data_IF_082057608127
#
_entry.id   IF_082057608127
#
_cell.length_a   1.000
_cell.length_b   1.000
_cell.length_c   1.000
_cell.angle_alpha   90.00
_cell.angle_beta   90.00
_cell.angle_gamma   90.00
#
_symmetry.space_group_name_H-M   'P 1'
#
loop_
_entity.id
_entity.type
_entity.pdbx_description
1 polymer ?
#
# COMPACT_ATOMS: atom_id res chain seq x y z
N UNK A 1 -10.42 92.81 26.83
CA UNK A 1 -9.94 91.98 25.40
C UNK A 1 -8.70 91.68 25.50
N UNK A 2 -8.51 90.32 25.56
CA UNK A 2 -7.35 89.29 24.67
C UNK A 2 -7.94 88.37 24.99
N UNK A 3 -7.46 87.42 23.57
CA UNK A 3 -8.02 86.21 23.66
C UNK A 3 -7.11 85.06 23.93
N UNK A 4 -7.01 84.01 24.62
CA UNK A 4 -6.01 82.89 25.13
C UNK A 4 -6.38 82.09 23.77
N UNK A 5 -5.81 81.83 23.03
CA UNK A 5 -6.02 80.66 22.02
C UNK A 5 -5.97 79.62 22.78
N UNK A 6 -6.48 78.52 23.53
CA UNK A 6 -6.49 77.03 23.74
C UNK A 6 -5.99 76.31 22.55
N UNK A 7 -4.95 76.00 22.56
CA UNK A 7 -4.64 74.80 21.61
C UNK A 7 -5.13 73.10 22.02
N UNK A 8 -6.47 72.45 21.57
CA UNK A 8 -6.34 71.49 21.14
C UNK A 8 -6.01 70.36 20.71
N UNK A 9 -5.23 69.64 21.64
CA UNK A 9 -4.48 68.81 20.47
C UNK A 9 -5.29 67.28 20.70
N UNK A 10 -5.60 66.87 19.39
CA UNK A 10 -6.58 65.97 18.77
C UNK A 10 -5.60 64.98 19.19
N UNK A 11 -5.69 64.07 20.18
CA UNK A 11 -5.25 62.65 20.36
C UNK A 11 -5.65 61.73 19.66
N UNK A 12 -5.08 61.08 18.18
CA UNK A 12 -5.39 60.23 18.01
C UNK A 12 -5.05 58.86 18.80
N UNK A 13 -6.20 57.95 18.79
CA UNK A 13 -5.74 56.72 19.52
C UNK A 13 -5.02 55.91 18.71
N UNK A 14 -3.93 55.73 18.87
CA UNK A 14 -2.66 55.18 18.20
C UNK A 14 -3.03 53.39 18.84
N UNK A 15 -4.02 52.43 18.03
CA UNK A 15 -4.17 51.43 18.41
C UNK A 15 -3.42 50.20 17.78
N UNK A 16 -2.35 50.20 18.41
CA UNK A 16 -1.10 48.99 18.89
C UNK A 16 -2.25 47.31 18.73
N UNK A 17 -2.00 47.32 17.13
CA UNK A 17 -2.68 46.19 17.11
C UNK A 17 -1.92 44.68 17.47
N UNK A 18 -1.76 44.74 18.50
CA UNK A 18 -0.97 43.48 19.10
C UNK A 18 -1.43 41.88 18.49
N UNK A 19 -0.58 41.80 17.26
CA UNK A 19 -0.85 40.83 16.50
C UNK A 19 -0.57 39.63 17.68
N UNK A 20 -1.24 38.38 18.25
CA UNK A 20 -1.24 37.59 18.95
C UNK A 20 -0.96 36.84 17.98
N UNK A 21 0.65 36.56 17.65
CA UNK A 21 1.01 35.58 16.88
C UNK A 21 0.88 34.30 18.10
N UNK A 22 -0.21 33.28 17.41
CA UNK A 22 -0.19 31.97 17.84
C UNK A 22 1.11 31.81 17.98
N UNK A 23 1.89 31.67 18.60
CA UNK A 23 3.23 30.60 18.58
C UNK A 23 2.74 28.84 18.76
N UNK A 24 2.54 29.06 17.34
CA UNK A 24 2.62 27.42 17.25
C UNK A 24 3.02 26.79 18.05
N UNK A 25 2.70 25.56 18.80
CA UNK A 25 3.83 24.70 19.65
C UNK A 25 3.82 23.70 18.66
N UNK A 26 5.18 23.70 18.62
CA UNK A 26 5.78 22.49 18.04
C UNK A 26 5.77 21.46 18.47
N UNK A 27 5.09 20.43 17.13
CA UNK A 27 3.94 19.25 18.38
C UNK A 27 5.42 18.41 19.11
N UNK A 28 4.91 18.01 19.83
CA UNK A 28 5.68 16.87 20.85
C UNK A 28 5.67 15.47 19.46
N UNK A 29 6.96 15.00 19.41
CA UNK A 29 7.02 13.79 19.00
C UNK A 29 6.45 13.71 17.46
N UNK A 30 7.25 13.42 16.20
CA UNK A 30 7.15 13.27 14.73
C UNK A 30 6.78 12.11 14.67
N UNK A 31 6.05 11.12 15.71
CA UNK A 31 6.14 9.65 15.49
C UNK A 31 4.53 9.56 15.46
N UNK A 32 4.36 8.98 14.17
CA UNK A 32 2.77 8.90 13.86
C UNK A 32 2.24 7.30 14.47
N UNK A 33 3.51 6.47 14.36
CA UNK A 33 3.14 5.26 15.42
C UNK A 33 2.79 5.05 16.81
N UNK A 34 3.08 6.37 17.57
CA UNK A 34 3.20 6.35 19.18
C UNK A 34 2.25 7.17 19.50
N UNK A 35 1.18 7.58 17.99
CA UNK A 35 -0.02 8.10 18.66
C UNK A 35 -0.68 6.57 18.98
N UNK A 36 -0.63 5.98 18.84
CA UNK A 36 -1.47 4.17 18.89
C UNK A 36 -0.92 3.51 19.64
N UNK A 37 0.95 3.07 19.77
CA UNK A 37 1.85 1.91 20.52
C UNK A 37 2.64 2.81 21.61
N UNK A 38 2.00 2.62 22.37
CA UNK A 38 3.76 2.80 23.58
C UNK A 38 5.04 2.45 23.27
N UNK A 39 5.17 1.61 22.76
CA UNK A 39 6.57 0.86 22.32
C UNK A 39 6.37 0.52 21.06
N UNK A 40 7.75 1.15 19.75
CA UNK A 40 7.86 0.38 19.13
C UNK A 40 9.24 -0.74 18.97
N UNK A 41 9.32 -0.55 19.70
CA UNK A 41 10.41 -1.79 19.85
C UNK A 41 9.96 -2.97 19.94
N UNK A 42 9.06 -3.39 21.07
CA UNK A 42 8.02 -4.43 20.89
C UNK A 42 7.44 -4.78 20.12
N UNK A 43 7.11 -4.44 18.78
CA UNK A 43 6.62 -4.50 17.60
C UNK A 43 7.48 -4.79 16.65
N UNK A 44 8.72 -4.55 16.89
CA UNK A 44 10.02 -5.22 15.67
C UNK A 44 10.07 -6.98 15.76
N UNK A 45 10.80 -7.42 14.84
CA UNK A 45 11.34 -8.69 14.63
C UNK A 45 12.25 -9.00 15.87
N UNK A 46 12.75 -9.76 16.38
CA UNK A 46 13.89 -9.95 17.32
C UNK A 46 15.18 -9.93 16.78
N UNK A 47 15.55 -10.14 15.31
CA UNK A 47 16.15 -9.41 14.96
C UNK A 47 16.18 -8.03 14.07
N UNK A 48 15.60 -7.59 14.76
CA UNK A 48 15.98 -6.09 14.14
C UNK A 48 16.48 -5.15 14.76
N UNK A 49 17.79 -4.63 14.27
CA UNK A 49 18.35 -3.84 14.70
C UNK A 49 17.80 -2.57 16.03
N UNK A 50 18.88 -2.37 17.21
CA UNK A 50 18.42 -1.52 18.25
C UNK A 50 18.18 -0.22 17.30
N UNK A 51 17.65 0.75 17.10
CA UNK A 51 17.01 2.09 16.61
C UNK A 51 16.46 3.11 17.66
N UNK A 52 17.11 4.00 17.36
CA UNK A 52 16.19 5.18 17.99
C UNK A 52 15.78 5.76 17.37
N UNK A 53 14.43 5.45 17.34
CA UNK A 53 13.24 6.06 16.37
C UNK A 53 12.50 6.65 17.19
N UNK A 54 11.89 7.55 16.47
CA UNK A 54 11.38 8.51 16.73
C UNK A 54 10.68 9.66 15.58
N UNK A 55 10.03 9.06 14.46
CA UNK A 55 9.53 9.04 12.94
C UNK A 55 9.53 8.08 12.21
N UNK A 56 8.35 8.10 11.58
CA UNK A 56 8.27 6.85 10.64
C UNK A 56 9.12 6.96 9.51
N UNK A 57 9.55 7.85 8.98
CA UNK A 57 10.70 8.76 8.02
C UNK A 57 12.07 8.14 8.33
N UNK A 58 12.60 7.66 9.33
CA UNK A 58 13.93 6.77 9.57
C UNK A 58 13.23 5.43 8.96
N UNK A 59 12.77 5.10 9.83
CA UNK A 59 12.19 3.46 8.87
C UNK A 59 12.39 3.45 7.75
N UNK A 60 12.21 4.51 7.03
CA UNK A 60 12.71 4.35 5.06
C UNK A 60 14.13 4.83 4.40
N UNK A 61 14.52 4.87 6.14
CA UNK A 61 16.25 5.19 5.45
C UNK A 61 16.82 3.34 5.03
N UNK A 62 16.18 2.76 5.82
CA UNK A 62 16.47 0.75 5.70
C UNK A 62 15.49 0.53 4.73
N UNK A 63 14.57 0.57 4.98
CA UNK A 63 12.92 0.28 4.64
C UNK A 63 12.65 0.55 3.04
N UNK A 64 12.50 -0.18 2.19
CA UNK A 64 12.09 0.83 1.04
C UNK A 64 10.42 0.55 0.97
N UNK A 65 10.19 2.17 0.05
CA UNK A 65 8.57 2.39 0.43
C UNK A 65 8.04 1.06 -0.93
N UNK A 66 8.62 0.59 -1.75
CA UNK A 66 8.09 -0.53 -2.61
C UNK A 66 8.73 -1.48 -2.57
N UNK A 67 8.46 -2.58 -3.08
CA UNK A 67 8.47 -4.02 -3.31
C UNK A 67 9.85 -4.40 -3.98
N UNK A 68 10.83 -4.41 -3.89
CA UNK A 68 11.91 -4.83 -4.76
C UNK A 68 12.32 -6.70 -4.63
N UNK A 69 12.40 -7.19 -5.88
CA UNK A 69 12.46 -8.45 -6.14
C UNK A 69 14.07 -8.33 -6.18
N UNK A 70 14.99 -6.88 -6.13
CA UNK A 70 16.05 -7.26 -5.92
C UNK A 70 16.92 -7.12 -4.85
N UNK A 71 17.84 -8.00 -4.36
CA UNK A 71 18.73 -7.49 -2.96
C UNK A 71 19.62 -6.26 -3.50
N UNK A 72 18.68 -4.98 -3.08
CA UNK A 72 19.64 -3.53 -2.43
C UNK A 72 19.77 -3.92 -1.50
N UNK A 73 21.27 -2.74 -0.99
CA UNK A 73 21.41 -2.58 0.39
C UNK A 73 20.43 -2.51 1.75
N UNK A 74 19.12 -2.35 1.09
CA UNK A 74 17.91 -2.06 1.96
C UNK A 74 17.10 -3.01 2.34
N UNK A 75 16.41 -2.95 3.55
CA UNK A 75 15.52 -4.19 4.00
C UNK A 75 14.61 -4.01 2.81
N UNK A 76 13.64 -5.23 3.07
CA UNK A 76 12.51 -4.94 2.05
C UNK A 76 11.40 -4.01 2.60
N UNK A 77 10.52 -3.75 1.80
CA UNK A 77 9.19 -3.15 2.54
C UNK A 77 8.57 -3.95 3.85
N UNK A 78 8.33 -2.93 4.43
CA UNK A 78 7.43 -3.39 5.75
C UNK A 78 5.68 -3.36 4.97
N UNK A 79 5.60 -2.47 3.77
CA UNK A 79 4.54 -2.13 3.80
C UNK A 79 3.13 -3.32 4.09
N UNK A 80 3.99 -4.47 3.43
CA UNK A 80 2.45 -5.36 3.51
C UNK A 80 2.37 -5.83 4.68
N UNK A 81 3.18 -5.83 5.84
CA UNK A 81 3.45 -6.03 6.98
C UNK A 81 2.63 -5.03 8.08
N UNK A 82 2.84 -3.69 7.63
CA UNK A 82 1.85 -2.30 8.47
C UNK A 82 0.54 -2.67 7.87
N UNK A 83 0.07 -2.93 6.49
CA UNK A 83 -0.96 -3.31 6.19
C UNK A 83 -2.04 -4.20 6.67
N UNK A 84 -1.35 -5.62 6.29
CA UNK A 84 -1.97 -6.91 7.33
C UNK A 84 -2.55 -6.58 8.60
N UNK A 85 -1.58 -5.85 8.95
CA UNK A 85 -1.89 -5.54 10.88
C UNK A 85 -2.92 -4.61 10.81
N UNK A 86 -2.99 -3.35 9.90
CA UNK A 86 -3.99 -2.34 10.67
C UNK A 86 -5.06 -2.30 9.88
N UNK A 87 -5.10 -3.02 8.90
CA UNK A 87 -6.39 -3.28 7.90
C UNK A 87 -7.39 -4.31 8.01
N UNK A 88 -7.09 -4.90 9.42
CA UNK A 88 -7.60 -5.85 9.82
C UNK A 88 -9.34 -5.20 10.31
N UNK A 89 -10.66 -5.60 10.14
CA UNK A 89 -11.61 -4.93 11.06
C UNK A 89 -11.82 -4.69 11.98
N UNK A 90 -10.96 -5.24 12.72
CA UNK A 90 -11.31 -4.73 14.46
C UNK A 90 -10.30 -3.89 14.51
N UNK A 91 -9.08 -2.96 13.43
CA UNK A 91 -8.62 -1.74 14.37
C UNK A 91 -9.00 -0.81 13.99
N UNK A 92 -9.94 -0.10 12.91
CA UNK A 92 -10.82 0.74 13.04
C UNK A 92 -9.59 1.66 12.03
N UNK A 93 -8.56 1.34 11.28
CA UNK A 93 -7.67 2.43 10.93
C UNK A 93 -7.82 2.76 9.53
N UNK A 94 -7.87 4.04 9.69
CA UNK A 94 -8.45 4.92 8.50
C UNK A 94 -6.88 5.12 7.71
N UNK A 95 -6.64 5.13 6.24
CA UNK A 95 -5.57 5.15 5.57
C UNK A 95 -5.10 6.70 5.84
N UNK A 96 -5.54 7.42 6.17
CA UNK A 96 -5.45 9.26 6.32
C UNK A 96 -4.41 9.07 8.07
N UNK A 97 -4.53 7.91 8.80
CA UNK A 97 -3.94 7.98 10.28
C UNK A 97 -2.02 7.79 9.35
N UNK A 98 -1.92 7.15 8.54
CA UNK A 98 -0.88 7.36 8.28
C UNK A 98 -0.35 7.55 6.59
N UNK A 99 -0.98 7.82 6.24
CA UNK A 99 -0.95 8.94 4.79
C UNK A 99 -1.54 9.91 4.61
N UNK A 100 -0.49 10.94 4.11
CA UNK A 100 -1.31 12.11 4.02
C UNK A 100 -1.53 11.87 1.92
N UNK A 101 -3.05 12.75 1.63
CA UNK A 101 -3.26 12.66 0.53
C UNK A 101 -3.88 13.83 0.05
N UNK A 102 -3.45 13.87 -1.19
CA UNK A 102 -4.30 15.07 -2.06
C UNK A 102 -4.72 14.97 -2.96
N UNK A 103 -5.76 15.22 -3.89
CA UNK A 103 -6.43 13.86 -4.72
C UNK A 103 -5.79 14.93 -6.09
N UNK A 104 -5.49 13.58 -6.51
CA UNK A 104 -4.78 14.01 -8.59
C UNK A 104 -3.90 14.49 -8.01
N UNK A 105 -3.14 14.85 -6.80
CA UNK A 105 -1.67 15.76 -6.65
C UNK A 105 -0.67 14.45 -6.15
N UNK A 106 -0.81 14.04 -4.89
CA UNK A 106 -0.02 13.09 -4.12
C UNK A 106 -0.49 12.27 -3.13
N UNK A 107 0.24 11.30 -3.11
CA UNK A 107 -0.51 10.02 -2.01
C UNK A 107 1.15 9.71 -1.31
N UNK A 108 1.78 10.66 0.09
CA UNK A 108 2.48 10.08 0.63
C UNK A 108 2.41 9.42 1.67
N UNK A 109 3.49 8.87 2.94
CA UNK A 109 3.63 8.77 3.97
C UNK A 109 3.88 9.51 4.89
N UNK A 110 2.56 9.98 5.97
CA UNK A 110 3.12 11.36 6.60
C UNK A 110 4.56 11.45 7.00
N UNK A 111 5.19 12.49 7.10
CA UNK A 111 6.30 12.68 6.90
C UNK A 111 7.18 11.70 6.36
N UNK A 112 7.21 11.46 5.27
CA UNK A 112 7.97 10.93 4.57
C UNK A 112 7.92 11.92 2.85
N UNK A 113 8.73 12.46 2.08
CA UNK A 113 8.12 13.30 1.27
C UNK A 113 8.20 12.21 -0.12
N UNK A 114 9.17 11.45 -0.16
CA UNK A 114 8.57 10.24 -1.64
C UNK A 114 7.03 10.23 -1.75
N UNK A 115 6.83 10.66 -2.71
CA UNK A 115 4.84 10.14 -3.57
C UNK A 115 5.12 8.60 -3.97
N UNK A 116 4.40 8.51 -3.22
CA UNK A 116 3.93 6.89 -3.81
C UNK A 116 3.02 7.21 -5.13
N UNK A 117 1.86 7.72 -5.52
CA UNK A 117 1.43 8.04 -6.84
C UNK A 117 0.68 9.60 -6.24
N UNK A 118 -0.33 9.65 -7.44
CA UNK A 118 -1.62 10.83 -7.38
C UNK A 118 -3.18 10.37 -8.20
N UNK A 119 -3.84 9.46 -6.87
CA UNK A 119 -4.73 8.61 -6.98
C UNK A 119 -5.97 9.84 -7.21
N UNK A 120 -7.39 8.97 -8.00
CA UNK A 120 -8.24 10.00 -7.40
C UNK A 120 -8.72 9.53 -6.52
N UNK A 121 -10.14 10.14 -6.19
CA UNK A 121 -10.87 9.49 -5.46
C UNK A 121 -11.49 8.25 -5.46
N UNK A 122 -12.03 8.01 -6.50
CA UNK A 122 -12.47 6.80 -7.26
C UNK A 122 -11.27 5.74 -6.87
N UNK A 123 -10.07 5.96 -6.87
CA UNK A 123 -8.82 5.04 -6.82
C UNK A 123 -8.75 3.97 -5.07
N UNK A 124 -8.42 5.72 -4.20
CA UNK A 124 -8.95 5.62 -3.18
C UNK A 124 -10.20 5.23 -2.81
N UNK A 125 -11.13 4.70 -2.98
CA UNK A 125 -12.14 4.45 -2.61
C UNK A 125 -12.50 2.51 -2.91
N UNK A 126 -11.78 2.20 -4.50
CA UNK A 126 -11.50 1.01 -4.44
C UNK A 126 -10.70 0.38 -3.89
N UNK A 127 -9.57 0.88 -3.74
CA UNK A 127 -8.31 0.41 -2.75
C UNK A 127 -8.76 0.32 -1.57
N UNK A 128 -9.36 0.93 -1.04
CA UNK A 128 -10.04 1.02 0.50
C UNK A 128 -10.86 -0.68 0.12
N UNK A 129 -11.59 -0.64 -0.62
CA UNK A 129 -12.65 -1.99 -0.42
C UNK A 129 -11.81 -3.08 -0.66
N UNK A 130 -10.44 -3.06 -1.67
CA UNK A 130 -9.73 -4.44 -1.87
C UNK A 130 -8.91 -4.21 -0.76
N UNK A 131 -8.41 -3.14 -0.11
CA UNK A 131 -7.51 -3.58 1.21
C UNK A 131 -8.29 -4.06 2.49
N UNK A 132 -9.67 -4.12 2.56
CA UNK A 132 -10.66 -4.14 3.88
C UNK A 132 -10.95 -5.58 3.34
N UNK A 133 -11.32 -5.92 2.11
CA UNK A 133 -11.45 -7.47 1.65
C UNK A 133 -10.48 -8.74 1.96
N UNK A 134 -9.17 -8.68 2.19
CA UNK A 134 -7.73 -9.05 1.79
C UNK A 134 -7.96 -10.00 2.73
N UNK A 135 -7.95 -9.31 4.22
CA UNK A 135 -7.45 -10.54 5.03
C UNK A 135 -8.76 -11.51 5.15
N UNK A 136 -8.40 -12.49 5.50
CA UNK A 136 -9.85 -13.73 5.87
C UNK A 136 -10.20 -13.95 3.97
N UNK A 137 -9.53 -13.22 2.70
CA UNK A 137 -10.12 -13.75 1.50
C UNK A 137 -10.10 -15.00 1.09
N UNK A 138 -8.84 -15.74 1.33
CA UNK A 138 -8.07 -16.85 0.42
C UNK A 138 -7.80 -16.86 -0.76
N UNK A 139 -7.84 -15.51 -0.77
CA UNK A 139 -7.48 -14.77 -2.89
C UNK A 139 -5.96 -14.93 -3.09
N UNK A 140 -5.46 -14.94 -3.96
CA UNK A 140 -4.21 -14.79 -4.63
C UNK A 140 -3.32 -13.10 -3.64
N UNK A 141 -4.15 -12.15 -3.74
CA UNK A 141 -3.84 -10.81 -2.65
C UNK A 141 -3.82 -11.82 -1.21
N UNK A 142 -4.05 -12.09 -0.86
CA UNK A 142 -3.89 -12.80 0.51
C UNK A 142 -3.02 -13.55 0.92
N UNK A 143 -3.05 -14.12 0.28
CA UNK A 143 -1.56 -15.44 0.01
C UNK A 143 -0.11 -14.62 -0.22
N UNK A 144 -0.37 -13.42 -1.23
CA UNK A 144 1.12 -12.96 -1.58
C UNK A 144 1.42 -11.87 -0.51
N UNK A 145 0.04 -11.16 0.05
CA UNK A 145 0.43 -10.76 1.88
C UNK A 145 0.83 -10.96 2.93
N UNK A 146 0.80 -12.45 2.94
CA UNK A 146 1.15 -13.42 4.24
C UNK A 146 2.33 -13.36 3.56
N UNK A 147 3.04 -13.86 2.10
CA UNK A 147 4.25 -13.90 2.36
C UNK A 147 5.71 -12.39 1.97
N UNK A 148 4.65 -11.35 2.38
CA UNK A 148 5.09 -10.22 2.63
C UNK A 148 5.42 -9.58 1.65
N UNK A 149 4.39 -9.78 0.12
CA UNK A 149 4.84 -8.78 -1.17
C UNK A 149 3.36 -7.77 -1.21
N UNK A 150 3.61 -6.64 -1.11
CA UNK A 150 3.41 -5.67 -1.37
C UNK A 150 2.58 -5.35 -2.35
N UNK A 151 1.50 -4.40 -2.73
CA UNK A 151 0.58 -4.19 -3.87
C UNK A 151 2.24 -3.66 -5.07
N UNK A 152 3.05 -3.28 -4.68
CA UNK A 152 4.16 -3.04 -5.69
C UNK A 152 4.52 -3.95 -6.15
N UNK A 153 4.19 -5.02 -5.63
CA UNK A 153 5.08 -6.42 -5.99
C UNK A 153 4.28 -7.39 -6.94
N UNK A 154 2.99 -6.30 -7.52
CA UNK A 154 2.30 -6.85 -8.41
C UNK A 154 2.40 -5.78 -9.04
N UNK A 155 1.64 -4.25 -8.86
CA UNK A 155 1.70 -3.16 -9.35
C UNK A 155 2.76 -1.99 -10.07
N UNK A 156 3.81 -3.42 -9.77
CA UNK A 156 5.39 -2.30 -9.91
C UNK A 156 5.28 -0.81 -9.21
N UNK A 157 6.15 0.17 -9.47
CA UNK A 157 6.36 1.37 -9.36
C UNK A 157 5.16 1.79 -8.24
N UNK A 158 4.27 2.03 -9.70
CA UNK A 158 3.42 3.60 -8.89
C UNK A 158 1.83 2.72 -8.67
N UNK A 159 1.33 3.60 -7.72
CA UNK A 159 0.01 3.11 -6.83
C UNK A 159 -0.51 2.47 -8.29
N UNK A 160 -1.52 1.56 -7.72
CA UNK A 160 -3.00 1.01 -8.62
C UNK A 160 -3.50 1.81 -8.93
N UNK A 161 -3.99 1.62 -10.13
CA UNK A 161 -5.30 2.33 -10.39
C UNK A 161 -6.46 1.42 -11.14
N UNK A 162 -7.61 1.81 -11.05
CA UNK A 162 -8.40 0.79 -11.19
C UNK A 162 -8.81 -0.07 -12.69
N UNK A 163 -8.22 0.84 -13.44
CA UNK A 163 -7.56 -0.26 -14.86
C UNK A 163 -6.42 -0.42 -15.10
N UNK A 164 -5.85 -1.00 -14.53
CA UNK A 164 -4.98 -1.72 -14.44
C UNK A 164 -4.60 -2.96 -14.48
N UNK A 165 -3.87 -3.74 -14.93
CA UNK A 165 -3.89 -4.98 -15.45
C UNK A 165 -1.99 -5.36 -14.95
N UNK A 166 -2.16 -6.95 -14.76
CA UNK A 166 -0.80 -6.86 -14.29
C UNK A 166 -0.84 -8.20 -15.52
N UNK A 167 0.52 -8.17 -16.05
CA UNK A 167 1.16 -9.29 -17.15
C UNK A 167 1.71 -9.92 -16.91
N UNK A 168 1.80 -11.26 -17.78
CA UNK A 168 2.31 -12.43 -17.26
C UNK A 168 4.41 -12.28 -16.89
N UNK A 169 4.06 -10.99 -17.47
CA UNK A 169 5.67 -10.89 -17.31
C UNK A 169 6.07 -10.87 -15.17
N UNK A 170 4.79 -9.92 -15.00
CA UNK A 170 5.19 -9.89 -13.47
C UNK A 170 5.17 -10.86 -12.99
N UNK A 171 4.17 -11.61 -13.05
CA UNK A 171 4.12 -13.21 -12.33
C UNK A 171 5.14 -13.85 -12.66
N UNK A 172 6.01 -13.99 -13.59
CA UNK A 172 6.89 -14.81 -13.87
C UNK A 172 8.44 -13.97 -13.02
N UNK A 173 8.43 -12.82 -13.21
CA UNK A 173 9.42 -12.78 -12.31
C UNK A 173 9.63 -13.10 -10.97
N UNK A 174 8.74 -13.50 -10.15
CA UNK A 174 9.09 -14.52 -9.05
C UNK A 174 8.45 -16.13 -9.03
N UNK A 175 7.78 -16.43 -10.05
CA UNK A 175 7.56 -17.57 -10.55
C UNK A 175 8.08 -18.44 -11.32
N UNK A 176 9.03 -17.75 -11.71
CA UNK A 176 9.99 -18.75 -13.09
C UNK A 176 9.62 -18.60 -14.29
N UNK A 177 10.55 -19.24 -15.03
CA UNK A 177 10.28 -18.99 -16.43
C UNK A 177 8.59 -19.60 -17.09
N UNK A 178 7.94 -20.07 -18.19
CA UNK A 178 7.05 -20.15 -17.95
C UNK A 178 6.99 -21.55 -18.59
N UNK A 179 8.29 -22.40 -19.47
CA UNK A 179 8.72 -23.48 -19.57
C UNK A 179 8.62 -24.47 -18.12
N UNK A 180 9.49 -23.57 -17.12
CA UNK A 180 9.58 -24.87 -15.72
C UNK A 180 8.19 -25.01 -14.93
N UNK A 181 7.55 -23.91 -15.39
CA UNK A 181 6.21 -24.28 -14.86
C UNK A 181 5.10 -25.41 -15.42
N UNK A 182 5.44 -25.16 -16.64
CA UNK A 182 4.68 -26.12 -17.68
C UNK A 182 5.09 -27.40 -17.30
N UNK A 183 6.05 -27.83 -16.97
CA UNK A 183 6.97 -29.15 -16.60
C UNK A 183 6.57 -29.48 -15.05
N UNK A 184 6.52 -28.55 -14.16
CA UNK A 184 6.56 -28.52 -12.97
C UNK A 184 4.69 -28.91 -12.77
N UNK A 185 3.80 -28.52 -13.51
CA UNK A 185 2.63 -28.92 -13.42
C UNK A 185 1.86 -29.16 -14.40
N UNK A 186 2.90 -30.11 -15.36
CA UNK A 186 2.29 -31.48 -15.95
C UNK A 186 1.57 -32.51 -15.13
N UNK A 187 0.84 -32.84 -15.24
CA UNK A 187 -0.34 -33.71 -15.08
C UNK A 187 0.00 -35.39 -15.45
N UNK A 188 -0.09 -36.23 -13.96
CA UNK A 188 0.79 -37.67 -14.39
C UNK A 188 -0.11 -37.97 -15.47
N UNK A 189 -1.26 -37.93 -16.12
CA UNK A 189 -2.48 -38.91 -16.57
C UNK A 189 -2.61 -38.32 -17.64
N UNK A 190 -2.63 -37.29 -17.99
CA UNK A 190 -3.18 -36.70 -19.21
C UNK A 190 -2.61 -35.01 -19.73
N UNK A 191 -0.93 -35.15 -20.13
CA UNK A 191 -0.23 -34.33 -20.21
C UNK A 191 -1.04 -32.98 -20.91
N UNK A 192 -2.02 -33.33 -21.90
CA UNK A 192 -2.89 -32.37 -22.59
C UNK A 192 -3.59 -31.61 -21.75
N UNK A 193 -3.66 -31.94 -20.56
CA UNK A 193 -4.79 -30.91 -19.61
C UNK A 193 -3.58 -30.28 -19.08
N UNK A 194 -2.82 -29.87 -19.34
CA UNK A 194 -2.05 -29.05 -18.71
C UNK A 194 -2.51 -27.42 -18.57
N UNK A 195 -2.53 -26.97 -17.63
CA UNK A 195 -3.54 -25.70 -17.79
C UNK A 195 -1.94 -24.52 -18.50
N UNK A 196 -0.65 -24.84 -18.35
CA UNK A 196 0.09 -23.81 -18.15
C UNK A 196 0.42 -24.30 -19.86
N UNK A 197 -0.25 -24.42 -20.97
CA UNK A 197 0.43 -25.38 -22.10
C UNK A 197 -1.10 -25.89 -22.62
N UNK A 198 -1.72 -24.81 -22.84
CA UNK A 198 -2.99 -24.58 -23.42
C UNK A 198 -3.21 -24.93 -25.27
N UNK A 199 -4.11 -25.52 -25.34
CA UNK A 199 -4.40 -25.02 -27.18
C UNK A 199 -4.69 -23.90 -27.34
N UNK A 200 -4.98 -23.16 -26.54
CA UNK A 200 -5.67 -21.08 -26.53
C UNK A 200 -4.18 -20.48 -27.56
N UNK A 201 -3.13 -21.38 -27.01
CA UNK A 201 -1.58 -21.00 -26.67
C UNK A 201 -1.23 -19.86 -25.73
N UNK A 202 -1.09 -18.85 -25.80
CA UNK A 202 -0.81 -17.76 -24.22
C UNK A 202 -1.90 -17.21 -23.93
N UNK A 203 -1.66 -17.45 -22.87
CA UNK A 203 -3.33 -16.72 -22.14
C UNK A 203 -2.41 -16.23 -20.71
N UNK A 204 -3.31 -15.29 -20.61
CA UNK A 204 -2.55 -14.04 -19.70
C UNK A 204 -3.00 -14.96 -18.33
N UNK A 205 -2.27 -14.92 -16.96
CA UNK A 205 -2.45 -15.67 -15.67
C UNK A 205 -3.55 -15.21 -15.10
N UNK A 206 -3.56 -14.26 -15.23
CA UNK A 206 -5.26 -13.78 -14.28
C UNK A 206 -6.48 -13.96 -14.97
N UNK A 207 -6.82 -14.08 -16.42
CA UNK A 207 -7.61 -15.62 -17.03
C UNK A 207 -8.31 -16.12 -15.53
N UNK A 208 -7.13 -17.41 -15.28
CA UNK A 208 -7.73 -18.24 -14.04
C UNK A 208 -7.37 -17.99 -12.48
N UNK A 209 -5.97 -16.87 -12.61
CA UNK A 209 -5.51 -16.70 -11.28
C UNK A 209 -5.66 -15.38 -10.64
N UNK A 210 -6.88 -14.68 -10.65
CA UNK A 210 -7.31 -13.29 -10.03
C UNK A 210 -7.04 -12.88 -8.73
N UNK A 211 -6.22 -11.78 -8.79
CA UNK A 211 -5.56 -11.10 -7.35
C UNK A 211 -6.37 -10.63 -6.11
N UNK A 212 -7.38 -9.91 -6.62
CA UNK A 212 -8.37 -9.27 -5.86
C UNK A 212 -9.33 -10.26 -5.87
N UNK A 213 -10.15 -11.10 -6.01
CA UNK A 213 -11.34 -11.75 -6.06
C UNK A 213 -11.02 -13.52 -6.40
N UNK A 214 -11.96 -14.29 -6.22
CA UNK A 214 -12.00 -15.52 -6.08
C UNK A 214 -11.84 -15.66 -7.64
N UNK A 215 -10.73 -16.73 -7.88
CA UNK A 215 -10.07 -17.42 -8.93
C UNK A 215 -10.66 -18.43 -9.20
N UNK A 216 -10.66 -18.60 -11.08
CA UNK A 216 -11.67 -19.23 -11.88
C UNK A 216 -10.70 -20.58 -12.33
N UNK A 217 -11.34 -21.58 -12.90
CA UNK A 217 -10.87 -22.39 -13.77
C UNK A 217 -11.53 -22.26 -14.98
N UNK A 218 -10.89 -21.70 -16.03
CA UNK A 218 -11.28 -21.07 -17.45
C UNK A 218 -11.76 -21.94 -18.60
N UNK A 219 -10.74 -23.36 -18.18
CA UNK A 219 -10.60 -24.25 -18.95
C UNK A 219 -11.92 -25.11 -18.56
N UNK A 220 -12.73 -25.12 -17.49
CA UNK A 220 -14.01 -26.13 -17.12
C UNK A 220 -14.92 -25.46 -17.90
N UNK A 221 -15.24 -24.10 -18.39
CA UNK A 221 -16.18 -23.49 -18.79
C UNK A 221 -16.67 -24.44 -20.06
N UNK A 222 -15.49 -24.74 -20.83
CA UNK A 222 -15.86 -25.70 -22.17
C UNK A 222 -15.34 -27.15 -22.13
N UNK A 223 -14.60 -27.57 -20.22
CA UNK A 223 -14.14 -28.87 -19.97
C UNK A 223 -15.10 -29.36 -19.17
N UNK A 224 -16.23 -29.17 -18.58
CA UNK A 224 -17.25 -29.10 -17.06
C UNK A 224 -16.93 -30.52 -16.93
N UNK A 225 -15.93 -31.35 -17.50
CA UNK A 225 -15.85 -33.04 -16.72
C UNK A 225 -14.46 -33.32 -16.19
N UNK A 226 -13.62 -31.85 -16.65
CA UNK A 226 -12.21 -32.18 -16.43
C UNK A 226 -11.81 -31.86 -14.86
N UNK A 227 -11.14 -32.58 -14.08
CA UNK A 227 -10.70 -32.81 -12.62
C UNK A 227 -9.41 -31.13 -12.52
N UNK A 228 -9.73 -30.40 -12.32
CA UNK A 228 -9.35 -29.36 -12.03
C UNK A 228 -9.13 -28.49 -10.79
N UNK A 229 -7.71 -27.96 -10.42
CA UNK A 229 -7.74 -27.46 -8.57
C UNK A 229 -6.96 -26.41 -9.25
N UNK A 230 -6.93 -25.35 -8.46
CA UNK A 230 -6.07 -24.37 -8.12
C UNK A 230 -5.00 -24.26 -7.04
N UNK A 231 -4.24 -23.51 -6.92
CA UNK A 231 -3.14 -23.16 -5.48
C UNK A 231 -4.35 -22.15 -4.65
N UNK A 232 -4.70 -21.47 -5.02
CA UNK A 232 -5.65 -20.49 -4.30
C UNK A 232 -6.81 -20.74 -4.46
N UNK A 233 -7.76 -20.02 -3.89
CA UNK A 233 -9.42 -19.64 -3.71
C UNK A 233 -10.18 -20.34 -4.06
N UNK A 234 -10.03 -21.64 -5.25
CA UNK A 234 -11.17 -22.29 -6.37
C UNK A 234 -11.84 -23.65 -5.10
N UNK A 235 -12.80 -23.07 -5.17
CA UNK A 235 -13.84 -24.06 -5.04
C UNK A 235 -13.75 -25.10 -6.67
#
# INVERSE_FOLDING_TARGET
MKPVISFFFYFLPIIIAFSLRAEATESKDNNICLNCHDSISELLPEKHPELTIKTLERCMECHSLRHSNKKNNNAPTIAAQLHTIHLQPENNSQCTSCHAWECEKSFTLIGVKTSLGAPTKDDIEVMQEIMGAIPGSGNIDEMHMNKKISCSGCHGSRLPRIEDNISNVQCLTCHGPKEKLITKTAPEKFADRNPHKSHLGEIACSVCHVGHMESRIYCLECHPKFNMTLPSGSK
#
